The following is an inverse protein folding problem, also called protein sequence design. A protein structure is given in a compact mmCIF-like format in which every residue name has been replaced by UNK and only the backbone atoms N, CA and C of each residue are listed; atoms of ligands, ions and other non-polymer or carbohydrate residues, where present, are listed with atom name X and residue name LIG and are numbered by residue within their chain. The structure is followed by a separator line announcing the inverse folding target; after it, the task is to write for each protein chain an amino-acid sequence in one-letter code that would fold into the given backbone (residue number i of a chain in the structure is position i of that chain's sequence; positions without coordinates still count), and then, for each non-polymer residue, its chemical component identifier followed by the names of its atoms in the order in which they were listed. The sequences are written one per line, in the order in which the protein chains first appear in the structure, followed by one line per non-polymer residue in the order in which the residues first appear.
data_IF_431308091294
#
_entry.id   IF_431308091294
#
_cell.length_a   1.000
_cell.length_b   1.000
_cell.length_c   1.000
_cell.angle_alpha   90.00
_cell.angle_beta   90.00
_cell.angle_gamma   90.00
#
_symmetry.space_group_name_H-M   'P 1'
#
loop_
_entity.id
_entity.type
_entity.pdbx_description
1 polymer ?
#
# COMPACT_ATOMS: atom_id res chain seq x y z
N UNK A 1 -19.44 -17.40 5.04
CA UNK A 1 -18.14 -16.85 4.39
C UNK A 1 -18.26 -14.95 3.77
N UNK A 2 -17.37 -14.27 5.00
CA UNK A 2 -18.02 -12.93 5.23
C UNK A 2 -16.96 -12.17 3.82
N UNK A 3 -17.27 -11.36 2.42
CA UNK A 3 -16.71 -11.15 1.99
C UNK A 3 -16.46 -9.45 2.06
N UNK A 4 -15.50 -8.95 1.76
CA UNK A 4 -15.28 -7.24 1.86
C UNK A 4 -14.77 -6.49 0.60
N UNK A 5 -15.52 -5.47 0.29
CA UNK A 5 -15.03 -4.40 -0.76
C UNK A 5 -13.07 -4.42 -0.81
N UNK A 6 -12.41 -4.83 -1.54
CA UNK A 6 -11.01 -4.38 -1.43
C UNK A 6 -10.98 -2.48 -1.36
N UNK A 7 -10.27 -2.10 -0.56
CA UNK A 7 -9.57 -1.35 -0.35
C UNK A 7 -8.11 -0.97 -1.02
N UNK A 8 -7.51 0.09 -0.73
CA UNK A 8 -5.94 0.34 -1.47
C UNK A 8 -5.25 0.45 -0.44
N UNK A 9 -3.91 -0.21 -0.29
CA UNK A 9 -2.99 0.53 0.39
C UNK A 9 -2.07 1.09 0.04
N UNK A 10 -1.21 1.79 0.89
CA UNK A 10 -0.03 2.91 0.44
C UNK A 10 1.16 2.94 1.40
N UNK A 11 2.38 2.66 1.30
CA UNK A 11 3.63 2.76 2.38
C UNK A 11 3.73 4.43 2.42
N UNK A 12 3.71 4.24 3.77
CA UNK A 12 4.14 5.82 4.81
C UNK A 12 4.97 6.52 3.99
N UNK A 13 6.26 5.84 3.28
CA UNK A 13 7.00 6.99 2.82
C UNK A 13 6.86 7.25 1.39
N UNK A 14 6.74 6.41 0.70
CA UNK A 14 5.55 6.87 -0.92
C UNK A 14 4.71 7.53 -0.92
N UNK A 15 3.88 7.73 0.37
CA UNK A 15 2.98 9.02 0.26
C UNK A 15 3.54 10.00 0.97
N UNK A 16 4.26 9.85 2.01
CA UNK A 16 5.31 11.13 2.26
C UNK A 16 6.00 11.89 0.90
N UNK A 17 6.94 11.16 0.19
CA UNK A 17 7.44 11.21 -1.04
C UNK A 17 6.62 12.19 -1.94
N UNK A 18 5.27 11.52 -2.49
CA UNK A 18 4.38 12.15 -2.85
C UNK A 18 3.89 13.50 -2.90
N UNK A 19 3.90 13.98 -1.51
CA UNK A 19 3.42 14.79 -0.31
C UNK A 19 4.76 16.22 -0.85
N UNK A 20 5.99 15.95 -1.08
CA UNK A 20 7.21 16.26 -1.17
C UNK A 20 7.19 16.58 -2.51
N UNK A 21 7.20 16.18 -3.47
CA UNK A 21 6.48 16.13 -4.45
C UNK A 21 5.77 17.27 -4.70
N UNK A 22 4.50 17.11 -4.64
CA UNK A 22 3.43 18.32 -4.57
C UNK A 22 4.00 19.57 -4.17
N UNK A 23 4.78 19.75 -3.13
CA UNK A 23 5.26 20.86 -3.01
C UNK A 23 6.17 21.62 -3.70
N UNK A 24 6.89 20.84 -4.37
CA UNK A 24 8.77 21.47 -4.70
C UNK A 24 8.32 21.01 -6.20
N UNK A 25 7.55 20.34 -6.83
CA UNK A 25 7.37 20.37 -8.07
C UNK A 25 6.50 21.13 -9.23
N UNK A 26 7.18 22.42 -9.42
CA UNK A 26 6.13 23.22 -10.49
C UNK A 26 5.55 22.87 -10.99
N UNK A 27 5.22 21.80 -11.60
CA UNK A 27 5.19 21.11 -13.32
C UNK A 27 3.39 20.39 -12.09
N UNK A 28 3.61 20.38 -10.98
CA UNK A 28 2.42 19.46 -10.71
C UNK A 28 1.29 20.62 -9.76
N UNK A 29 0.42 21.15 -10.55
CA UNK A 29 -0.17 22.14 -9.87
C UNK A 29 -1.60 21.59 -10.30
N UNK A 30 -2.33 21.90 -9.01
CA UNK A 30 -3.88 21.59 -9.17
C UNK A 30 -4.49 20.24 -9.59
N UNK A 31 -3.78 19.74 -9.22
CA UNK A 31 -3.51 17.98 -9.28
C UNK A 31 -4.17 17.02 -8.27
N UNK A 32 -4.83 16.30 -8.51
CA UNK A 32 -4.84 14.78 -7.50
C UNK A 32 -4.24 13.86 -7.65
N UNK A 33 -3.30 13.93 -6.95
CA UNK A 33 -2.30 12.74 -6.89
C UNK A 33 -3.05 11.71 -5.96
N UNK A 34 -2.95 10.49 -6.39
CA UNK A 34 -3.52 8.87 -5.70
C UNK A 34 -1.87 8.50 -5.36
N UNK A 35 -2.45 8.28 -3.76
CA UNK A 35 -1.19 7.35 -3.01
C UNK A 35 -2.37 6.05 -2.67
N UNK A 36 -2.41 5.22 -4.00
CA UNK A 36 -2.92 3.74 -4.10
C UNK A 36 -2.03 2.85 -4.65
N UNK A 37 -1.32 2.21 -3.61
CA UNK A 37 -0.45 1.18 -4.94
C UNK A 37 -0.79 -0.24 -5.10
N UNK A 38 -1.54 -0.50 -4.50
CA UNK A 38 -2.84 -1.64 -4.86
C UNK A 38 -3.45 -2.36 -4.07
N UNK A 39 -4.65 -3.02 -4.41
CA UNK A 39 -5.70 -3.24 -3.96
C UNK A 39 -5.66 -4.59 -2.55
N UNK A 40 -6.28 -4.13 -1.43
CA UNK A 40 -5.24 -4.78 -0.11
C UNK A 40 -6.52 -6.59 -0.11
N UNK A 41 -6.06 -7.03 0.05
CA UNK A 41 -6.55 -7.90 0.28
C UNK A 41 -5.95 -8.93 1.59
N UNK A 42 -7.55 -8.90 2.24
CA UNK A 42 -6.56 -9.38 4.05
C UNK A 42 -6.31 -10.71 4.43
N UNK A 43 -6.75 -11.75 3.01
CA UNK A 43 -5.52 -13.05 3.00
C UNK A 43 -4.12 -12.70 2.97
N UNK A 44 -3.92 -11.44 1.42
CA UNK A 44 -2.10 -11.44 1.30
C UNK A 44 -1.50 -11.28 3.05
N UNK A 45 -2.40 -9.92 3.24
CA UNK A 45 -2.10 -9.33 4.32
C UNK A 45 -2.02 -10.29 5.33
N UNK A 46 -2.71 -11.53 6.30
CA UNK A 46 -2.46 -12.05 7.01
C UNK A 46 -1.21 -12.97 6.65
N UNK A 47 -1.18 -14.04 5.49
CA UNK A 47 -0.28 -14.55 5.35
C UNK A 47 1.33 -14.03 5.69
N UNK A 48 1.27 -12.72 4.91
CA UNK A 48 2.72 -12.36 4.76
C UNK A 48 3.06 -11.92 6.68
N UNK A 49 2.24 -11.34 7.36
CA UNK A 49 2.47 -11.53 8.49
C UNK A 49 2.74 -12.73 9.52
N UNK A 50 2.10 -14.15 8.84
CA UNK A 50 2.29 -15.41 9.00
C UNK A 50 3.80 -15.56 8.84
N UNK A 51 3.99 -15.01 7.82
CA UNK A 51 6.10 -15.15 6.77
C UNK A 51 6.49 -14.32 7.80
N UNK A 52 6.44 -13.23 7.85
CA UNK A 52 6.82 -12.05 8.92
C UNK A 52 7.52 -12.71 10.16
N UNK A 53 6.11 -13.20 11.64
CA UNK A 53 6.21 -13.43 12.28
C UNK A 53 5.71 -14.63 12.64
N UNK A 54 6.25 -15.95 11.94
CA UNK A 54 5.69 -17.64 12.28
C UNK A 54 5.29 -17.95 14.07
N UNK A 55 6.21 -17.20 14.96
CA UNK A 55 5.93 -17.32 16.23
C UNK A 55 4.70 -16.79 16.94
N UNK A 56 4.20 -16.13 16.14
CA UNK A 56 2.47 -15.21 16.60
C UNK A 56 1.95 -15.81 15.56
N UNK A 57 2.13 -16.74 14.59
CA UNK A 57 0.57 -17.28 13.94
C UNK A 57 -0.65 -17.70 13.98
N UNK A 58 -0.62 -18.07 15.76
CA UNK A 58 -1.70 -18.13 15.91
C UNK A 58 -2.63 -16.96 16.76
N UNK A 59 -1.66 -16.53 16.83
CA UNK A 59 -2.61 -15.26 17.47
C UNK A 59 -3.47 -14.58 16.26
N UNK A 60 -2.89 -15.00 15.12
CA UNK A 60 -3.82 -14.20 13.87
C UNK A 60 -5.08 -15.27 13.39
N UNK A 61 -5.86 -14.57 12.47
CA UNK A 61 -7.01 -14.66 12.04
C UNK A 61 -6.95 -15.68 11.39
N UNK A 62 -7.49 -16.84 11.30
CA UNK A 62 -7.40 -18.29 11.11
C UNK A 62 -7.55 -18.01 9.45
N UNK A 63 -9.04 -17.56 9.08
CA UNK A 63 -9.80 -17.90 7.96
C UNK A 63 -10.09 -16.05 7.87
N UNK A 64 -9.24 -15.54 7.06
CA UNK A 64 -9.73 -13.81 6.71
C UNK A 64 -10.67 -13.77 5.90
N UNK A 65 -11.19 -12.50 5.25
CA UNK A 65 -12.11 -12.82 4.80
C UNK A 65 -12.22 -12.86 3.24
N UNK A 66 -13.09 -13.35 2.38
CA UNK A 66 -12.72 -13.10 0.88
C UNK A 66 -12.56 -11.32 0.37
N UNK A 67 -12.17 -11.08 -0.48
CA UNK A 67 -12.45 -10.05 -1.21
C UNK A 67 -13.31 -9.98 -2.53
N UNK A 68 -13.76 -8.57 -2.57
CA UNK A 68 -14.61 -8.52 -4.04
C UNK A 68 -14.43 -7.32 -4.17
N UNK A 69 -14.04 -6.94 -6.00
CA UNK A 69 -13.70 -5.63 -6.17
C UNK A 69 -14.83 -4.36 -5.81
N UNK A 70 -14.45 -3.42 -5.86
CA UNK A 70 -15.56 -2.14 -5.55
C UNK A 70 -16.03 -2.13 -7.28
N UNK A 71 -17.16 -1.28 -6.91
CA UNK A 71 -17.93 -1.16 -8.79
C UNK A 71 -17.23 0.10 -9.05
N UNK A 72 -16.27 0.42 -8.58
CA UNK A 72 -15.53 1.90 -8.73
C UNK A 72 -13.98 1.90 -9.65
N UNK A 73 -13.91 1.86 -10.67
CA UNK A 73 -12.51 1.71 -11.04
C UNK A 73 -12.15 2.71 -11.21
N UNK A 74 -10.63 2.73 -10.61
CA UNK A 74 -9.50 3.72 -10.16
C UNK A 74 -8.97 4.28 -11.51
N UNK A 75 -9.23 5.06 -12.30
CA UNK A 75 -8.06 5.32 -13.61
C UNK A 75 -6.39 5.96 -13.03
N UNK A 76 -6.44 5.90 -11.82
CA UNK A 76 -5.27 7.22 -11.27
C UNK A 76 -3.92 6.73 -10.74
N UNK A 77 -3.44 5.69 -10.66
CA UNK A 77 -2.24 5.12 -10.26
C UNK A 77 -1.43 5.81 -11.06
N UNK A 78 -1.40 5.99 -12.72
CA UNK A 78 0.08 6.38 -13.09
C UNK A 78 0.89 6.95 -13.02
N UNK A 79 0.08 8.37 -12.83
CA UNK A 79 0.67 9.63 -12.48
C UNK A 79 1.52 9.56 -11.10
N UNK A 80 1.09 8.62 -10.28
CA UNK A 80 1.83 9.21 -9.28
C UNK A 80 3.37 7.90 -8.81
N UNK A 81 3.27 6.92 -9.66
CA UNK A 81 4.55 5.72 -10.02
C UNK A 81 5.13 6.99 -11.05
N UNK A 82 5.06 7.94 -12.04
CA UNK A 82 5.95 8.48 -12.71
C UNK A 82 6.33 9.75 -11.84
N UNK A 83 5.77 10.58 -11.25
CA UNK A 83 6.25 11.34 -10.04
C UNK A 83 7.09 10.49 -9.32
N UNK A 84 7.20 8.83 -8.44
CA UNK A 84 7.99 9.01 -7.93
C UNK A 84 9.43 8.41 -8.58
N UNK A 85 9.12 7.72 -9.46
CA UNK A 85 10.43 7.62 -10.69
C UNK A 85 10.89 8.78 -10.93
N UNK A 86 10.16 10.27 -11.43
CA UNK A 86 11.02 11.33 -11.78
C UNK A 86 11.78 12.06 -10.53
N UNK A 87 11.11 11.71 -9.05
CA UNK A 87 12.11 12.44 -8.39
C UNK A 87 12.52 11.65 -7.50
N UNK A 88 12.67 10.18 -7.10
CA UNK A 88 13.27 9.40 -6.68
C UNK A 88 13.76 8.26 -6.87
N UNK A 89 13.83 7.68 -8.51
CA UNK A 89 14.08 7.18 -9.09
C UNK A 89 13.31 5.13 -8.94
N UNK A 90 12.05 5.77 -7.97
CA UNK A 90 11.57 4.56 -7.61
C UNK A 90 10.40 4.13 -8.86
N UNK A 91 10.71 3.16 -9.21
CA UNK A 91 9.76 3.09 -10.87
C UNK A 91 8.93 2.14 -10.43
N UNK A 92 8.57 1.73 -8.80
CA UNK A 92 7.09 1.44 -8.34
C UNK A 92 6.84 1.60 -7.14
N UNK A 93 5.54 1.25 -6.37
CA UNK A 93 5.31 1.18 -4.94
C UNK A 93 6.05 0.52 -4.50
N UNK A 94 6.11 0.56 -2.99
CA UNK A 94 6.58 -0.31 -2.11
C UNK A 94 5.66 -1.54 -1.75
N UNK A 95 6.19 -2.67 -1.89
CA UNK A 95 5.37 -4.07 -2.15
C UNK A 95 4.81 -3.82 -0.75
N UNK A 96 3.47 -4.95 -0.38
CA UNK A 96 2.63 -4.81 0.99
C UNK A 96 3.90 -5.39 1.80
N UNK A 97 3.71 -6.37 1.75
CA UNK A 97 5.10 -7.68 2.67
C UNK A 97 5.94 -6.70 3.29
N UNK A 98 6.94 -5.70 2.21
CA UNK A 98 7.75 -4.56 2.99
C UNK A 98 7.13 -3.56 3.22
N UNK A 99 6.21 -3.44 3.28
CA UNK A 99 5.74 -2.18 4.02
C UNK A 99 4.98 -3.08 5.39
N UNK A 100 4.48 -3.94 5.39
CA UNK A 100 4.13 -4.30 6.33
C UNK A 100 5.32 -4.86 7.52
N UNK A 101 6.64 -5.27 6.89
CA UNK A 101 8.08 -5.52 7.35
C UNK A 101 8.64 -4.27 8.29
N UNK A 102 8.49 -3.12 7.73
CA UNK A 102 8.52 -1.75 8.15
C UNK A 102 7.73 -1.17 9.35
N UNK A 103 6.82 -1.58 9.36
CA UNK A 103 5.42 -1.26 10.24
C UNK A 103 6.31 -2.13 11.59
N UNK A 104 6.00 -3.12 11.81
CA UNK A 104 6.36 -4.40 12.62
C UNK A 104 7.84 -3.88 13.22
N UNK A 105 9.07 -3.45 12.55
CA UNK A 105 10.25 -2.75 12.42
C UNK A 105 9.95 -1.66 13.49
N UNK A 106 9.65 -0.86 13.06
CA UNK A 106 9.18 0.03 13.51
C UNK A 106 8.83 0.69 14.95
N UNK A 107 7.50 -0.50 15.01
CA UNK A 107 7.03 -0.31 16.36
C UNK A 107 8.00 -1.14 17.36
N UNK A 108 9.23 -1.83 16.92
CA UNK A 108 9.94 -2.57 18.04
C UNK A 108 9.43 -3.88 18.27
N UNK A 109 8.44 -4.56 17.42
CA UNK A 109 7.72 -5.86 17.56
C UNK A 109 9.21 -6.85 17.24
#
# INVERSE_FOLDING_TARGET
MLILLTEYYVDVKDLARLHAIALLDPSVKSERIFGLAAPLIWKEVIDHLRELRPASSDKLVKNPPGAREGYVDIVAPTRSKELLNSFFGQADWTPLKESLYAGITSAGL
#
